data_IF_522146031771
#
_entry.id   IF_522146031771
#
_cell.length_a   1.000
_cell.length_b   1.000
_cell.length_c   1.000
_cell.angle_alpha   90.00
_cell.angle_beta   90.00
_cell.angle_gamma   90.00
#
_symmetry.space_group_name_H-M   'P 1'
#
loop_
_entity.id
_entity.type
_entity.pdbx_description
1 polymer ?
#
# COMPACT_ATOMS: atom_id res chain seq x y z
N UNK A 1 -8.09 10.95 -10.12
CA UNK A 1 -7.63 12.69 -9.78
C UNK A 1 -8.43 13.56 -10.51
N UNK A 2 -7.32 14.05 -11.45
CA UNK A 2 -8.08 15.60 -12.34
C UNK A 2 -9.58 15.63 -12.83
N UNK A 3 -9.78 14.64 -13.01
CA UNK A 3 -11.30 14.38 -13.46
C UNK A 3 -12.18 14.51 -12.23
N UNK A 4 -11.91 13.75 -11.02
CA UNK A 4 -12.74 14.02 -9.54
C UNK A 4 -12.45 15.06 -9.02
N UNK A 5 -11.76 15.83 -9.00
CA UNK A 5 -10.91 17.04 -8.46
C UNK A 5 -12.59 17.92 -9.50
N UNK A 6 -12.84 18.15 -10.87
CA UNK A 6 -13.25 18.93 -11.66
C UNK A 6 -14.30 18.62 -11.28
N UNK A 7 -15.05 17.30 -11.41
CA UNK A 7 -16.73 16.66 -10.96
C UNK A 7 -16.50 16.92 -9.10
N UNK A 8 -15.83 17.55 -8.41
CA UNK A 8 -16.22 17.86 -7.15
C UNK A 8 -16.15 16.59 -5.89
N UNK A 9 -15.71 15.10 -6.69
CA UNK A 9 -15.80 14.14 -5.41
C UNK A 9 -14.61 14.09 -4.98
N UNK A 10 -13.38 15.31 -4.90
CA UNK A 10 -12.33 15.02 -4.15
C UNK A 10 -11.87 16.48 -4.01
N UNK A 11 -12.33 17.21 -4.50
CA UNK A 11 -12.17 18.70 -4.39
C UNK A 11 -11.66 19.91 -3.00
N UNK A 12 -11.89 18.88 -1.90
CA UNK A 12 -11.88 19.41 -0.49
C UNK A 12 -10.93 18.72 0.06
N UNK A 13 -9.73 18.61 1.14
CA UNK A 13 -9.73 17.74 2.12
C UNK A 13 -9.94 16.82 2.41
N UNK A 14 -11.19 17.39 3.02
CA UNK A 14 -12.09 16.47 3.56
C UNK A 14 -12.75 15.32 2.71
N UNK A 15 -12.81 15.37 1.50
CA UNK A 15 -13.83 14.68 0.32
C UNK A 15 -12.58 13.75 0.09
N UNK A 16 -11.15 14.15 -0.26
CA UNK A 16 -10.10 13.63 -0.78
C UNK A 16 -10.14 12.51 0.71
N UNK A 17 -9.76 13.00 1.96
CA UNK A 17 -9.55 11.80 3.21
C UNK A 17 -10.77 10.80 2.99
N UNK A 18 -11.75 11.74 2.82
CA UNK A 18 -12.96 10.25 3.06
C UNK A 18 -12.88 9.12 1.75
N UNK A 19 -12.24 9.30 0.68
CA UNK A 19 -11.99 8.65 -0.36
C UNK A 19 -10.39 7.75 -0.43
N UNK A 20 -9.82 8.22 0.52
CA UNK A 20 -8.49 7.95 0.03
C UNK A 20 -7.94 6.76 0.98
N UNK A 21 -8.85 6.04 1.53
CA UNK A 21 -8.29 4.57 2.22
C UNK A 21 -8.85 3.52 0.27
N UNK A 22 -10.11 3.63 -0.07
CA UNK A 22 -10.10 3.27 -1.56
C UNK A 22 -9.02 3.32 -2.67
N UNK A 23 -8.97 4.46 -2.74
CA UNK A 23 -8.13 4.78 -3.66
C UNK A 23 -6.92 4.13 -3.30
N UNK A 24 -6.16 4.25 -2.12
CA UNK A 24 -4.76 4.06 -1.78
C UNK A 24 -5.29 1.94 -1.91
N UNK A 25 -5.89 1.82 -1.56
CA UNK A 25 -6.26 0.38 -1.22
C UNK A 25 -6.07 -0.29 -3.10
N UNK A 26 -6.81 0.65 -3.90
CA UNK A 26 -6.47 0.27 -5.89
C UNK A 26 -5.17 0.27 -6.05
N UNK A 27 -4.11 1.17 -5.24
CA UNK A 27 -3.16 1.37 -5.75
C UNK A 27 -1.99 0.42 -4.83
N UNK A 28 -2.67 -0.18 -4.05
CA UNK A 28 -1.74 -1.06 -3.36
C UNK A 28 -2.19 -2.49 -4.31
N UNK A 29 -3.40 -2.58 -4.60
CA UNK A 29 -3.61 -3.98 -5.67
C UNK A 29 -2.93 -3.65 -6.96
N UNK A 30 -3.04 -2.89 -7.22
CA UNK A 30 -2.18 -2.31 -8.68
C UNK A 30 -0.64 -3.38 -8.50
N UNK A 31 -0.06 -2.52 -7.29
CA UNK A 31 1.37 -2.74 -7.04
C UNK A 31 1.49 -4.03 -6.62
N UNK A 32 0.52 -4.76 -6.30
CA UNK A 32 0.92 -6.22 -6.07
C UNK A 32 0.52 -7.41 -7.09
N UNK A 33 -0.16 -6.87 -7.98
CA UNK A 33 -0.34 -7.64 -9.08
C UNK A 33 0.60 -7.22 -10.14
N UNK A 34 1.21 -6.33 -10.41
CA UNK A 34 2.96 -5.67 -10.82
C UNK A 34 3.91 -6.51 -10.22
N UNK A 35 3.92 -6.94 -9.20
CA UNK A 35 5.08 -7.22 -8.35
C UNK A 35 6.21 -6.14 -7.98
N UNK A 36 5.65 -5.41 -7.30
CA UNK A 36 5.75 -3.96 -6.99
C UNK A 36 6.93 -3.04 -8.26
N UNK A 37 6.74 -3.57 -9.25
CA UNK A 37 7.70 -3.51 -10.29
C UNK A 37 8.42 -1.50 -10.56
N UNK A 38 7.85 -0.85 -9.83
CA UNK A 38 7.75 0.45 -9.18
C UNK A 38 8.73 0.67 -8.20
N UNK A 39 8.94 -0.06 -7.45
CA UNK A 39 9.75 0.20 -6.37
C UNK A 39 10.89 -1.09 -6.76
N UNK A 40 10.88 -2.12 -7.51
CA UNK A 40 11.98 -3.09 -7.77
C UNK A 40 12.28 -2.81 -9.17
N UNK A 41 12.35 -1.42 -9.93
CA UNK A 41 13.22 -1.10 -10.78
C UNK A 41 14.78 -0.60 -10.46
N UNK A 42 14.84 -0.43 -9.39
CA UNK A 42 15.79 0.53 -8.41
C UNK A 42 16.55 -0.71 -7.30
N UNK A 43 15.08 -1.32 -6.54
CA UNK A 43 15.30 -2.58 -5.14
C UNK A 43 14.55 -3.98 -5.52
N UNK A 44 15.54 -4.33 -6.53
CA UNK A 44 15.41 -5.77 -6.39
C UNK A 44 15.65 -6.65 -5.64
N UNK A 45 15.31 -7.75 -5.13
CA UNK A 45 15.81 -8.63 -4.19
C UNK A 45 17.52 -9.08 -4.47
N UNK A 46 17.79 -9.61 -5.87
CA UNK A 46 18.63 -10.04 -6.72
C UNK A 46 20.08 -8.97 -5.99
N UNK A 47 19.57 -7.20 -5.92
CA UNK A 47 20.44 -6.53 -5.67
C UNK A 47 20.63 -5.73 -4.48
N UNK A 48 19.93 -6.50 -3.75
CA UNK A 48 19.98 -6.34 -1.96
C UNK A 48 20.95 -6.88 -1.26
N UNK A 49 22.01 -6.50 -0.26
CA UNK A 49 22.81 -7.08 0.16
C UNK A 49 22.25 -6.35 1.95
N UNK A 50 21.44 -8.18 2.20
CA UNK A 50 20.72 -8.27 3.24
C UNK A 50 21.92 -8.21 4.53
N UNK A 51 23.10 -8.48 4.39
CA UNK A 51 23.99 -8.55 5.70
C UNK A 51 24.02 -7.07 5.57
N UNK A 52 24.16 -6.05 5.32
CA UNK A 52 24.14 -4.73 5.30
C UNK A 52 22.67 -4.17 6.24
N UNK A 53 21.81 -4.75 5.48
CA UNK A 53 20.28 -4.12 6.75
C UNK A 53 20.03 -4.42 7.93
N UNK A 54 19.16 -3.45 8.14
CA UNK A 54 18.69 -3.57 10.08
C UNK A 54 18.27 -4.81 10.29
N UNK A 55 18.45 -5.16 11.30
CA UNK A 55 18.15 -6.57 11.63
C UNK A 55 16.89 -7.31 11.72
N UNK A 56 15.77 -6.44 11.27
CA UNK A 56 14.44 -6.62 10.99
C UNK A 56 14.19 -7.21 9.73
N UNK A 57 14.88 -5.79 8.76
CA UNK A 57 14.76 -6.42 7.26
C UNK A 57 15.63 -7.69 6.95
N UNK A 58 16.73 -8.05 7.48
CA UNK A 58 17.76 -8.94 7.17
C UNK A 58 16.95 -10.30 7.75
N UNK A 59 15.84 -10.16 8.84
CA UNK A 59 15.11 -11.61 8.83
C UNK A 59 14.06 -11.70 8.30
N UNK A 60 13.19 -10.60 7.47
CA UNK A 60 12.13 -10.20 6.91
C UNK A 60 11.97 -10.72 5.55
N UNK A 61 12.99 -9.73 4.98
CA UNK A 61 13.40 -9.78 3.15
C UNK A 61 13.62 -11.47 2.50
N UNK A 62 14.87 -12.23 3.30
CA UNK A 62 15.12 -13.08 2.43
C UNK A 62 14.00 -14.13 2.72
N UNK A 63 12.62 -14.22 3.43
CA UNK A 63 11.59 -15.18 3.76
C UNK A 63 10.33 -14.18 3.17
N UNK A 64 10.37 -12.93 2.48
CA UNK A 64 9.14 -12.49 1.66
C UNK A 64 9.71 -13.39 0.14
N UNK A 65 10.86 -12.88 -0.04
CA UNK A 65 11.51 -12.71 -1.07
C UNK A 65 11.28 -15.04 -1.63
N UNK A 66 11.53 -15.88 -0.47
CA UNK A 66 10.76 -17.36 -0.60
C UNK A 66 9.81 -17.41 -1.01
N UNK A 67 8.81 -16.65 -0.13
CA UNK A 67 7.28 -16.67 -0.49
C UNK A 67 6.33 -15.91 -1.58
N UNK A 68 7.54 -15.63 -2.57
CA UNK A 68 6.96 -15.01 -3.71
C UNK A 68 6.30 -13.09 -3.12
N UNK A 69 6.31 -13.10 -1.91
CA UNK A 69 5.67 -11.86 -1.68
C UNK A 69 5.98 -10.35 -2.11
N UNK A 70 5.45 -9.28 -2.50
CA UNK A 70 6.13 -8.30 -3.58
C UNK A 70 6.00 -7.10 -2.40
N UNK A 71 6.87 -5.99 -2.81
CA UNK A 71 7.35 -5.05 -1.65
C UNK A 71 5.88 -4.23 -1.05
N UNK A 72 5.25 -4.44 -1.75
CA UNK A 72 3.87 -3.36 -1.15
C UNK A 72 3.19 -4.08 -0.15
N UNK A 73 2.98 -5.72 -0.04
CA UNK A 73 3.01 -6.27 1.35
C UNK A 73 3.07 -5.91 2.01
N UNK A 74 4.02 -5.40 2.82
CA UNK A 74 4.70 -4.71 4.17
C UNK A 74 5.16 -3.47 3.95
N UNK A 75 4.95 -2.99 2.55
CA UNK A 75 5.27 -1.15 2.73
C UNK A 75 4.75 -0.34 2.12
N UNK A 76 3.43 -0.44 2.94
CA UNK A 76 2.21 0.20 2.78
C UNK A 76 2.43 1.48 3.44
N UNK A 77 2.50 2.82 3.60
CA UNK A 77 2.97 3.82 4.17
C UNK A 77 4.10 4.13 4.15
N UNK A 78 4.96 3.57 2.90
CA UNK A 78 6.78 3.52 2.89
C UNK A 78 6.77 5.28 2.19
N UNK A 79 6.53 5.83 1.07
CA UNK A 79 6.33 7.26 0.73
C UNK A 79 5.71 8.37 0.95
N UNK A 80 4.59 7.82 1.21
CA UNK A 80 3.55 8.42 1.71
C UNK A 80 2.50 8.28 3.17
N UNK A 81 2.16 9.00 4.14
CA UNK A 81 1.64 8.55 5.17
C UNK A 81 -0.32 7.45 4.54
N UNK A 82 0.30 6.52 5.60
CA UNK A 82 -0.62 5.39 5.24
C UNK A 82 -2.21 6.12 5.56
N UNK A 83 -3.16 5.88 4.68
CA UNK A 83 -4.56 5.91 5.09
C UNK A 83 -5.46 5.54 6.46
N UNK A 84 -6.05 6.20 6.92
CA UNK A 84 -6.93 5.81 8.19
C UNK A 84 -7.44 4.38 7.16
N UNK A 85 -7.66 3.38 7.73
CA UNK A 85 -8.88 2.69 7.81
C UNK A 85 -10.12 2.36 8.31
N UNK A 86 -10.93 2.56 7.46
CA UNK A 86 -12.42 2.78 7.54
C UNK A 86 -12.47 2.20 9.00
N UNK A 87 -13.06 2.62 9.57
CA UNK A 87 -14.47 1.78 11.03
C UNK A 87 -15.16 1.23 10.58
N UNK A 88 -14.90 -0.39 11.22
CA UNK A 88 -15.78 -1.75 10.55
C UNK A 88 -17.55 -1.11 11.73
N UNK A 89 -18.12 -0.03 10.86
CA UNK A 89 -19.71 0.15 11.18
C UNK A 89 -20.84 -0.70 10.52
N UNK A 90 -20.21 -1.43 9.61
CA UNK A 90 -20.88 -2.13 8.72
C UNK A 90 -21.31 -3.45 8.80
N UNK A 91 -20.76 -3.77 10.23
CA UNK A 91 -21.42 -5.39 10.44
C UNK A 91 -22.05 -5.48 11.62
N UNK A 92 -22.71 -4.44 12.47
CA UNK A 92 -23.76 -4.19 13.23
C UNK A 92 -25.24 -4.83 12.88
N UNK A 93 -25.17 -4.63 11.45
CA UNK A 93 -26.87 -4.52 10.59
C UNK A 93 -27.50 -5.58 10.18
N UNK A 94 -26.58 -6.62 10.43
CA UNK A 94 -27.08 -8.25 10.23
C UNK A 94 -27.57 -8.64 11.20
N UNK A 95 -27.95 -8.51 12.26
CA UNK A 95 -28.43 -9.35 13.18
C UNK A 95 -29.35 -8.61 14.16
N UNK A 96 -30.22 -7.59 13.52
CA UNK A 96 -31.81 -7.15 14.04
C UNK A 96 -32.69 -7.66 13.22
#
# INVERSE_FOLDING_TARGET
DVLHEVLGTIDTPEKYEAHRWDMASRVWEKMQANDSRECRSCHDYDNMELDEQGRMARKKHPRAQLKGQTCIDCHKGIAHEEPDEPDDEEEDSKDA
#
